data_IF_217511572605
#
_entry.id   IF_217511572605
#
_cell.length_a   1.000
_cell.length_b   1.000
_cell.length_c   1.000
_cell.angle_alpha   90.00
_cell.angle_beta   90.00
_cell.angle_gamma   90.00
#
_symmetry.space_group_name_H-M   'P 1'
#
loop_
_entity.id
_entity.type
_entity.pdbx_description
1 polymer ?
#
# COMPACT_ATOMS: atom_id res chain seq x y z
N UNK A 1 17.64 0.59 44.93
CA UNK A 1 15.88 0.39 44.91
C UNK A 1 15.28 1.37 43.81
N UNK A 2 15.04 0.89 42.64
CA UNK A 2 14.33 1.68 41.67
C UNK A 2 13.07 0.95 41.60
N UNK A 3 11.99 1.90 41.99
CA UNK A 3 10.51 1.15 41.40
C UNK A 3 10.65 1.19 39.93
N UNK A 4 10.36 0.73 39.53
CA UNK A 4 9.86 0.64 37.63
C UNK A 4 8.34 0.46 38.15
N UNK A 5 7.88 1.52 38.27
CA UNK A 5 6.45 2.04 37.91
C UNK A 5 5.90 1.81 35.98
N UNK A 6 5.78 0.58 35.61
CA UNK A 6 5.27 0.79 34.69
C UNK A 6 3.75 -0.49 34.53
N UNK A 7 2.39 0.08 35.80
CA UNK A 7 1.65 -0.47 35.31
C UNK A 7 0.99 -0.39 33.86
N UNK A 8 1.59 -0.89 33.08
CA UNK A 8 0.28 -0.70 31.39
C UNK A 8 -0.65 -0.88 31.73
N UNK A 9 -1.64 0.11 31.26
CA UNK A 9 -3.03 -0.20 31.49
C UNK A 9 -3.89 -1.40 30.72
N UNK A 10 -4.71 -1.85 31.52
CA UNK A 10 -5.45 -3.02 30.98
C UNK A 10 -5.79 -2.85 29.13
N UNK A 11 -5.74 -1.88 29.11
CA UNK A 11 -6.54 -0.70 27.51
C UNK A 11 -5.60 -1.00 26.79
N UNK A 12 -4.19 -0.67 27.43
CA UNK A 12 -2.86 -0.47 26.57
C UNK A 12 -2.68 -2.16 26.23
N UNK A 13 -2.14 -3.11 26.87
CA UNK A 13 -1.96 -4.23 27.04
C UNK A 13 -3.11 -5.16 25.99
N UNK A 14 -4.54 -4.97 26.29
CA UNK A 14 -5.31 -5.53 25.09
C UNK A 14 -5.10 -4.69 23.56
N UNK A 15 -4.69 -3.61 23.19
CA UNK A 15 -4.61 -2.78 22.02
C UNK A 15 -3.32 -3.61 21.61
N UNK A 16 -1.79 -3.56 22.31
CA UNK A 16 -0.79 -4.12 22.09
C UNK A 16 -0.89 -5.64 21.44
N UNK A 17 -1.74 -6.15 22.25
CA UNK A 17 -1.74 -7.77 22.16
C UNK A 17 -2.87 -8.23 20.62
N UNK A 18 -3.55 -7.33 20.14
CA UNK A 18 -4.83 -7.04 19.50
C UNK A 18 -3.67 -6.62 18.22
N UNK A 19 -3.15 -5.79 18.39
CA UNK A 19 -2.08 -5.15 16.90
C UNK A 19 -1.14 -6.43 16.61
N UNK A 20 -0.68 -6.87 17.75
CA UNK A 20 0.42 -8.32 17.25
C UNK A 20 -0.12 -9.56 16.43
N UNK A 21 -1.74 -9.19 16.24
CA UNK A 21 -2.34 -10.57 15.57
C UNK A 21 -3.38 -9.96 14.54
N UNK A 22 -2.87 -10.02 13.63
CA UNK A 22 -3.63 -9.32 11.78
C UNK A 22 -4.83 -9.98 11.83
N UNK A 23 -4.96 -11.86 12.39
CA UNK A 23 -6.03 -12.47 12.06
C UNK A 23 -7.26 -11.74 12.92
N UNK A 24 -6.78 -11.61 14.10
CA UNK A 24 -8.00 -10.55 15.19
C UNK A 24 -8.16 -9.28 15.03
N UNK A 25 -7.23 -8.70 14.34
CA UNK A 25 -7.68 -6.85 13.98
C UNK A 25 -8.81 -7.32 12.72
N UNK A 26 -7.99 -8.41 11.39
CA UNK A 26 -9.17 -8.69 10.39
C UNK A 26 -10.79 -9.36 10.76
N UNK A 27 -10.75 -9.84 11.86
CA UNK A 27 -12.27 -10.13 12.64
C UNK A 27 -12.90 -9.66 13.10
N UNK A 28 -12.10 -8.62 13.91
CA UNK A 28 -12.64 -7.34 14.49
C UNK A 28 -13.21 -6.51 13.61
N UNK A 29 -12.45 -5.89 12.47
CA UNK A 29 -12.51 -5.17 11.52
C UNK A 29 -14.29 -5.28 10.98
N UNK A 30 -14.46 -6.78 11.11
CA UNK A 30 -16.04 -7.53 9.80
C UNK A 30 -16.23 -7.68 10.86
N UNK A 31 -16.43 -7.40 12.05
CA UNK A 31 -17.47 -7.35 13.37
C UNK A 31 -18.14 -8.64 13.35
N UNK A 32 -17.13 -9.82 12.99
CA UNK A 32 -17.51 -11.47 13.85
C UNK A 32 -17.38 -11.55 14.71
N UNK A 33 -16.68 -11.55 15.32
CA UNK A 33 -15.57 -11.53 16.56
C UNK A 33 -16.66 -11.65 17.79
N UNK A 34 -16.73 -12.66 18.74
CA UNK A 34 -17.64 -12.32 20.09
C UNK A 34 -16.88 -11.78 20.82
N UNK A 35 -17.26 -10.79 21.27
CA UNK A 35 -16.44 -10.05 22.55
C UNK A 35 -16.11 -10.83 23.49
N UNK A 36 -16.98 -11.44 23.68
CA UNK A 36 -16.92 -11.88 25.26
C UNK A 36 -15.77 -13.31 25.06
N UNK A 37 -15.77 -14.13 24.18
CA UNK A 37 -14.85 -14.68 23.79
C UNK A 37 -13.36 -14.28 23.87
N UNK A 38 -13.44 -13.42 23.31
CA UNK A 38 -12.38 -12.98 22.62
C UNK A 38 -11.90 -12.00 23.84
N UNK A 39 -12.43 -11.42 24.52
CA UNK A 39 -11.98 -11.12 26.14
C UNK A 39 -11.90 -11.98 27.13
N UNK A 40 -11.82 -13.12 27.31
CA UNK A 40 -11.36 -14.25 27.91
C UNK A 40 -10.45 -15.10 27.53
N UNK A 41 -10.27 -14.82 26.21
CA UNK A 41 -8.67 -15.64 26.13
C UNK A 41 -7.40 -14.27 26.56
N UNK A 42 -7.90 -12.76 26.24
CA UNK A 42 -6.97 -12.42 26.20
C UNK A 42 -6.52 -12.01 27.57
N UNK A 43 -7.74 -11.73 28.81
CA UNK A 43 -7.26 -12.14 30.02
C UNK A 43 -6.48 -13.23 30.76
N UNK A 44 -6.66 -14.35 30.06
CA UNK A 44 -6.10 -15.78 30.24
C UNK A 44 -4.69 -15.21 30.11
N UNK A 45 -4.12 -14.31 28.66
CA UNK A 45 -2.94 -14.86 28.15
C UNK A 45 -2.14 -13.02 29.22
N UNK A 46 -2.71 -12.40 29.30
CA UNK A 46 -2.58 -10.83 29.78
C UNK A 46 -2.22 -11.10 31.61
N UNK A 47 -3.29 -11.92 31.93
CA UNK A 47 -3.25 -12.51 33.16
C UNK A 47 -3.52 -11.40 34.08
N UNK A 48 -3.80 -9.97 33.98
CA UNK A 48 -4.10 -9.17 34.71
C UNK A 48 -5.90 -8.57 34.57
N UNK A 49 -6.69 -8.05 35.28
CA UNK A 49 -7.84 -7.47 35.11
C UNK A 49 -8.94 -8.60 35.26
N UNK A 50 -10.39 -7.70 35.69
CA UNK A 50 -11.41 -8.39 35.27
C UNK A 50 -11.99 -8.31 33.81
N UNK A 51 -12.40 -9.76 33.71
CA UNK A 51 -13.50 -10.00 32.34
C UNK A 51 -13.84 -8.83 31.90
N UNK A 52 -14.43 -8.13 32.84
CA UNK A 52 -15.52 -6.82 32.34
C UNK A 52 -14.38 -5.81 31.81
N UNK A 53 -13.21 -5.59 32.39
CA UNK A 53 -12.39 -4.92 32.02
C UNK A 53 -11.54 -5.08 31.18
N UNK A 54 -11.24 -6.02 30.83
CA UNK A 54 -10.66 -6.59 29.08
C UNK A 54 -11.81 -6.64 28.26
N UNK A 55 -12.89 -7.25 28.47
CA UNK A 55 -13.92 -6.81 27.36
C UNK A 55 -14.86 -5.73 27.13
N UNK A 56 -14.30 -4.57 27.63
CA UNK A 56 -14.63 -3.44 27.71
C UNK A 56 -13.67 -2.55 26.64
N UNK A 57 -12.58 -2.69 27.04
CA UNK A 57 -11.34 -2.74 26.50
C UNK A 57 -10.83 -3.42 24.94
N UNK A 58 -11.61 -4.17 24.45
CA UNK A 58 -11.94 -4.80 23.26
C UNK A 58 -12.69 -4.19 22.85
N UNK A 59 -13.46 -3.69 23.33
CA UNK A 59 -14.91 -3.33 22.47
C UNK A 59 -14.55 -1.93 21.93
N UNK A 60 -13.66 -1.02 22.95
CA UNK A 60 -13.28 0.14 22.71
C UNK A 60 -12.03 0.52 21.49
N UNK A 61 -11.19 -0.54 21.38
CA UNK A 61 -9.99 -0.89 20.72
C UNK A 61 -10.88 -1.48 19.18
N UNK A 62 -12.05 -2.00 19.10
CA UNK A 62 -12.31 -2.53 18.14
C UNK A 62 -13.01 -1.35 17.15
N UNK A 63 -14.05 -0.55 17.94
CA UNK A 63 -14.67 0.58 17.90
C UNK A 63 -13.61 2.02 17.05
N UNK A 64 -12.32 1.95 17.77
CA UNK A 64 -10.89 2.29 17.03
C UNK A 64 -10.51 2.14 15.89
N UNK A 65 -10.59 0.99 15.43
CA UNK A 65 -9.83 0.22 14.70
C UNK A 65 -10.61 -0.32 13.47
N UNK A 66 -12.17 0.17 13.61
CA UNK A 66 -13.00 0.52 12.71
C UNK A 66 -13.13 1.80 11.97
N UNK A 67 -13.31 2.40 12.85
CA UNK A 67 -13.14 4.38 12.37
C UNK A 67 -11.52 4.24 11.57
N UNK A 68 -10.91 4.21 11.78
CA UNK A 68 -9.69 4.71 11.36
C UNK A 68 -9.61 3.74 10.13
N UNK A 69 -10.32 2.58 9.80
CA UNK A 69 -10.48 1.40 8.54
C UNK A 69 -11.13 2.86 7.63
N UNK A 70 -12.26 2.99 8.15
CA UNK A 70 -13.47 3.88 7.22
C UNK A 70 -12.74 4.99 6.63
N UNK A 71 -12.00 6.00 7.21
CA UNK A 71 -11.17 6.72 7.24
C UNK A 71 -10.11 6.49 5.90
N UNK A 72 -9.16 5.38 6.19
CA UNK A 72 -8.18 4.89 5.52
C UNK A 72 -9.08 4.55 3.84
N UNK A 73 -10.11 3.82 4.02
CA UNK A 73 -11.09 3.14 3.08
C UNK A 73 -11.67 4.37 2.17
N UNK A 74 -11.93 5.16 2.96
CA UNK A 74 -12.84 6.55 2.23
C UNK A 74 -11.54 7.47 1.40
N UNK A 75 -10.24 7.73 2.05
CA UNK A 75 -9.17 8.00 1.38
C UNK A 75 -8.72 7.14 0.12
N UNK A 76 -8.78 5.99 -0.29
CA UNK A 76 -8.26 5.03 -1.47
C UNK A 76 -9.31 5.14 -2.05
N UNK A 77 -10.34 5.02 -1.92
CA UNK A 77 -12.00 5.08 -2.53
C UNK A 77 -11.88 6.81 -3.95
N UNK A 78 -11.14 8.06 -3.00
CA UNK A 78 -11.45 8.83 -3.45
C UNK A 78 -10.00 9.09 -4.74
N UNK A 79 -9.03 8.82 -3.91
CA UNK A 79 -7.78 8.30 -4.71
C UNK A 79 -8.24 7.70 -5.95
N UNK A 80 -8.71 6.69 -6.19
CA UNK A 80 -9.35 5.51 -7.12
C UNK A 80 -10.10 6.37 -7.77
N UNK A 81 -11.06 6.99 -7.61
CA UNK A 81 -12.19 7.40 -7.92
C UNK A 81 -11.83 8.48 -8.92
N UNK A 82 -10.51 9.60 -8.17
CA UNK A 82 -10.52 10.67 -9.12
C UNK A 82 -9.23 10.45 -10.17
N UNK A 83 -8.37 9.37 -10.18
CA UNK A 83 -7.35 9.06 -10.72
C UNK A 83 -8.07 8.68 -12.23
N UNK A 84 -7.19 9.42 -13.06
CA UNK A 84 -7.59 9.33 -14.51
C UNK A 84 -6.38 8.47 -15.08
N UNK A 85 -7.28 7.61 -16.07
CA UNK A 85 -6.50 7.09 -16.89
C UNK A 85 -6.34 6.95 -18.23
N UNK A 86 -5.26 7.13 -19.01
CA UNK A 86 -4.73 7.43 -20.33
C UNK A 86 -4.33 5.94 -20.91
N UNK A 87 -4.92 6.27 -22.37
CA UNK A 87 -3.73 5.59 -23.67
C UNK A 87 -3.62 5.79 -23.99
N UNK A 88 -2.45 5.66 -24.59
CA UNK A 88 -1.71 6.34 -25.70
C UNK A 88 -0.66 5.18 -26.10
N UNK A 89 -1.72 4.98 -27.83
CA UNK A 89 -1.02 4.59 -28.93
C UNK A 89 0.03 4.61 -29.63
N UNK A 90 0.72 4.00 -30.16
CA UNK A 90 1.98 4.25 -31.39
C UNK A 90 3.20 4.60 -30.57
N UNK A 91 3.45 4.02 -29.18
CA UNK A 91 4.49 3.86 -28.62
C UNK A 91 5.06 3.38 -28.87
N UNK A 92 6.76 3.34 -28.84
CA UNK A 92 7.92 2.48 -29.05
C UNK A 92 8.58 2.01 -28.28
N UNK A 93 9.51 1.44 -27.55
CA UNK A 93 10.36 1.70 -26.77
C UNK A 93 11.83 0.71 -27.76
N UNK A 94 13.11 1.55 -27.45
CA UNK A 94 14.39 1.63 -27.55
C UNK A 94 15.32 1.52 -27.06
N UNK A 95 16.22 -0.10 -27.22
CA UNK A 95 16.96 -0.15 -26.08
C UNK A 95 18.56 0.05 -26.90
N UNK A 96 19.49 0.53 -26.72
CA UNK A 96 20.78 0.74 -27.08
C UNK A 96 22.08 0.72 -26.05
N UNK A 97 23.09 0.32 -26.37
CA UNK A 97 24.24 0.34 -25.32
C UNK A 97 24.93 1.30 -25.85
N UNK A 98 24.37 2.70 -26.73
CA UNK A 98 25.10 3.89 -26.94
C UNK A 98 24.12 4.89 -26.55
N UNK A 99 24.27 5.90 -26.15
CA UNK A 99 23.67 7.44 -26.41
C UNK A 99 23.40 7.48 -27.27
N UNK A 100 22.20 7.40 -27.49
CA UNK A 100 20.89 8.04 -28.91
C UNK A 100 20.44 9.58 -28.64
N UNK A 101 21.09 10.12 -29.63
CA UNK A 101 20.65 11.57 -29.75
C UNK A 101 18.86 11.50 -30.47
N UNK A 102 17.83 11.16 -30.02
CA UNK A 102 16.50 10.39 -30.52
C UNK A 102 15.44 11.67 -29.41
N UNK A 103 14.49 11.85 -30.86
CA UNK A 103 13.18 12.55 -29.90
C UNK A 103 12.52 10.86 -29.35
N UNK A 104 12.40 11.51 -27.82
CA UNK A 104 11.90 10.62 -26.27
C UNK A 104 10.97 11.37 -25.74
N UNK A 105 9.96 10.22 -24.83
CA UNK A 105 9.24 11.25 -24.04
C UNK A 105 9.69 10.69 -22.45
N UNK A 106 10.40 9.42 -22.65
CA UNK A 106 10.84 9.27 -21.18
C UNK A 106 12.43 8.37 -21.58
N UNK A 107 13.44 8.75 -20.48
CA UNK A 107 15.09 7.90 -20.86
C UNK A 107 14.81 7.36 -19.72
N UNK A 108 15.42 6.16 -19.76
CA UNK A 108 15.80 5.32 -18.60
C UNK A 108 17.51 4.86 -19.01
N UNK A 109 18.40 5.59 -17.62
CA UNK A 109 19.64 4.87 -17.68
C UNK A 109 20.23 3.77 -16.61
N UNK A 110 20.92 2.42 -17.61
CA UNK A 110 21.05 1.89 -16.87
C UNK A 110 22.45 1.25 -16.96
N UNK A 111 22.80 0.39 -16.00
CA UNK A 111 24.54 0.59 -16.22
C UNK A 111 25.37 -0.07 -17.30
N UNK A 112 24.41 -0.78 -18.39
CA UNK A 112 25.23 -1.05 -19.64
C UNK A 112 24.34 -0.27 -20.99
N UNK A 113 23.14 0.04 -20.98
CA UNK A 113 22.38 0.68 -22.11
C UNK A 113 21.45 1.18 -21.41
N UNK A 114 20.55 2.27 -22.41
CA UNK A 114 20.28 3.13 -22.95
C UNK A 114 18.35 2.99 -23.32
N UNK A 115 17.14 3.07 -22.54
CA UNK A 115 16.37 2.81 -22.29
C UNK A 115 15.53 3.80 -22.98
N UNK A 116 14.82 4.19 -24.32
CA UNK A 116 14.02 5.51 -24.76
C UNK A 116 12.50 4.98 -25.23
N UNK A 117 11.74 5.31 -24.22
CA UNK A 117 9.92 5.53 -24.58
C UNK A 117 10.00 6.28 -25.44
N UNK A 118 9.33 6.39 -26.88
CA UNK A 118 9.41 6.89 -28.27
C UNK A 118 8.06 7.43 -28.55
N UNK A 119 7.92 8.41 -29.41
CA UNK A 119 6.37 8.27 -30.20
C UNK A 119 7.09 7.82 -31.38
N UNK A 120 6.30 6.80 -31.63
CA UNK A 120 6.39 6.22 -33.18
C UNK A 120 6.29 7.45 -34.38
N UNK A 121 5.06 8.43 -34.45
CA UNK A 121 4.64 9.41 -35.39
C UNK A 121 6.06 10.31 -35.72
N UNK A 122 6.73 10.59 -34.14
CA UNK A 122 7.67 11.63 -34.43
C UNK A 122 8.53 11.27 -34.95
N UNK A 123 8.74 9.72 -34.62
CA UNK A 123 10.41 9.17 -35.06
C UNK A 123 10.45 8.93 -37.04
N UNK A 124 11.25 10.13 -37.35
CA UNK A 124 11.58 10.60 -38.85
C UNK A 124 12.66 9.32 -39.18
N UNK A 125 13.96 9.74 -38.25
CA UNK A 125 14.77 8.59 -38.38
C UNK A 125 15.23 7.40 -38.76
N UNK A 126 15.88 6.69 -39.69
CA UNK A 126 16.08 5.55 -39.43
C UNK A 126 16.97 5.21 -37.76
N UNK A 127 16.33 4.46 -37.66
CA UNK A 127 17.43 3.84 -36.23
C UNK A 127 19.06 3.40 -35.83
N UNK A 128 19.62 3.32 -35.80
CA UNK A 128 21.03 2.40 -35.83
C UNK A 128 20.53 0.95 -35.94
N UNK A 129 21.38 0.19 -37.03
CA UNK A 129 21.11 -1.28 -37.13
C UNK A 129 21.72 -2.07 -35.74
N UNK A 130 22.46 -1.22 -34.32
CA UNK A 130 22.72 -2.08 -33.45
C UNK A 130 21.57 -1.53 -32.18
N UNK A 131 20.85 -1.64 -32.50
CA UNK A 131 19.05 -0.80 -31.89
C UNK A 131 18.15 -1.55 -31.82
N UNK A 132 17.83 -2.30 -30.43
CA UNK A 132 16.86 -2.88 -30.09
C UNK A 132 15.40 -1.96 -30.11
N UNK A 133 14.31 -1.99 -30.88
CA UNK A 133 13.65 -1.18 -31.15
C UNK A 133 11.89 -2.16 -31.27
N UNK A 134 11.23 -2.09 -30.23
CA UNK A 134 10.19 -2.60 -29.95
C UNK A 134 8.72 -1.53 -30.31
N UNK A 135 8.23 -1.93 -31.18
CA UNK A 135 7.14 -1.25 -31.44
C UNK A 135 5.31 -1.59 -31.35
N UNK A 136 4.66 -0.43 -31.64
CA UNK A 136 3.24 -0.92 -31.59
C UNK A 136 2.76 -1.44 -30.13
N UNK A 137 3.37 -0.34 -29.75
CA UNK A 137 3.23 -0.10 -27.69
C UNK A 137 1.91 0.38 -27.38
N UNK A 138 1.57 0.43 -26.51
CA UNK A 138 0.37 1.50 -25.75
C UNK A 138 0.77 1.76 -24.35
N UNK A 139 0.95 2.76 -23.81
CA UNK A 139 1.37 3.27 -23.08
C UNK A 139 -0.09 3.09 -22.13
N UNK A 140 0.07 2.49 -21.08
CA UNK A 140 -1.32 3.02 -19.84
C UNK A 140 -0.80 4.24 -18.97
N UNK A 141 -1.15 5.55 -18.80
CA UNK A 141 -0.20 6.21 -18.15
C UNK A 141 -2.01 6.75 -16.82
N UNK A 142 -1.50 6.49 -15.67
CA UNK A 142 -2.18 6.78 -14.66
C UNK A 142 -1.58 7.49 -14.11
N UNK A 143 -2.93 8.85 -13.92
CA UNK A 143 -2.88 10.02 -13.12
C UNK A 143 -3.57 10.21 -11.96
N UNK A 144 -2.87 9.73 -10.84
CA UNK A 144 -3.57 10.22 -9.41
C UNK A 144 -3.86 11.59 -9.14
N UNK A 145 -5.08 11.49 -8.29
CA UNK A 145 -5.34 13.03 -7.80
C UNK A 145 -3.77 13.58 -7.05
N UNK A 146 -3.57 14.96 -7.18
CA UNK A 146 -2.42 15.58 -6.02
C UNK A 146 -3.01 15.56 -4.77
#
# INVERSE_FOLDING_TARGET
METTDRTQSIAQQVRDTIQMRPSILDALNMKIVNFSALARILQEEIGEGSSEAVKAAVIRVADEISEDRSLREKAVQSILKDTKVRLQDKIGVVISSIRLDIPHIVTAHLTDQYVYIVDQTIMKNQLPEKVQFQKNLVALILLSPP
#
